data_IF_630436247020
#
_entry.id   IF_630436247020
#
_cell.length_a   1.000
_cell.length_b   1.000
_cell.length_c   1.000
_cell.angle_alpha   90.00
_cell.angle_beta   90.00
_cell.angle_gamma   90.00
#
_symmetry.space_group_name_H-M   'P 1'
#
loop_
_entity.id
_entity.type
_entity.pdbx_description
1 polymer ?
#
# COMPACT_ATOMS: atom_id res chain seq x y z
N UNK A 1 21.30 -22.52 -22.27
CA UNK A 1 21.39 -21.33 -22.36
C UNK A 1 22.21 -20.49 -21.13
N UNK A 2 23.10 -20.08 -21.15
CA UNK A 2 23.83 -20.12 -19.97
C UNK A 2 23.96 -18.01 -19.58
N UNK A 3 23.14 -17.62 -18.98
CA UNK A 3 22.71 -15.83 -18.62
C UNK A 3 24.24 -15.43 -17.95
N UNK A 4 25.17 -14.80 -19.00
CA UNK A 4 26.33 -13.62 -19.09
C UNK A 4 26.52 -12.71 -18.23
N UNK A 5 25.69 -12.32 -17.53
CA UNK A 5 25.41 -10.99 -16.71
C UNK A 5 25.60 -11.17 -15.10
N UNK A 6 26.07 -10.67 -14.54
CA UNK A 6 26.60 -10.55 -13.03
C UNK A 6 24.82 -9.75 -12.48
N UNK A 7 24.57 -10.56 -11.26
CA UNK A 7 23.27 -9.83 -10.59
C UNK A 7 23.65 -8.32 -10.31
N UNK A 8 22.19 -7.56 -10.46
CA UNK A 8 21.93 -6.87 -10.12
C UNK A 8 20.45 -5.97 -9.83
N UNK A 9 20.25 -5.30 -9.05
CA UNK A 9 19.34 -4.41 -8.83
C UNK A 9 18.22 -4.63 -9.51
N UNK A 10 18.35 -3.78 -10.34
CA UNK A 10 17.12 -3.01 -11.76
C UNK A 10 17.51 -3.05 -12.69
N UNK A 11 17.29 -3.73 -13.81
CA UNK A 11 17.69 -3.53 -15.08
C UNK A 11 17.27 -2.21 -15.94
N UNK A 12 17.98 -1.29 -16.40
CA UNK A 12 17.77 -0.39 -16.60
C UNK A 12 17.35 -0.41 -18.17
N UNK A 13 17.20 -1.60 -19.27
CA UNK A 13 17.24 -2.10 -20.47
C UNK A 13 15.78 -2.30 -20.51
N UNK A 14 15.30 -3.34 -19.48
CA UNK A 14 13.89 -3.30 -19.05
C UNK A 14 13.16 -2.32 -18.77
N UNK A 15 13.50 -1.42 -18.17
CA UNK A 15 13.23 0.02 -17.71
C UNK A 15 12.50 0.73 -19.02
N UNK A 16 13.71 0.63 -19.72
CA UNK A 16 13.69 1.66 -20.79
C UNK A 16 12.89 1.26 -22.10
N UNK A 17 12.45 -0.40 -22.23
CA UNK A 17 11.52 -1.23 -23.01
C UNK A 17 10.10 -1.09 -22.80
N UNK A 18 9.82 -0.67 -21.20
CA UNK A 18 8.86 -1.03 -20.84
C UNK A 18 7.56 -0.14 -21.21
N UNK A 19 6.27 -0.01 -21.38
CA UNK A 19 5.55 0.91 -22.32
C UNK A 19 4.91 1.77 -21.66
N UNK A 20 5.25 3.18 -21.69
CA UNK A 20 4.54 3.96 -20.55
C UNK A 20 3.19 4.09 -21.13
N UNK A 21 2.24 3.44 -21.80
CA UNK A 21 1.21 3.21 -21.97
C UNK A 21 0.17 2.36 -20.77
N UNK A 22 1.27 1.56 -20.69
CA UNK A 22 1.07 0.45 -19.52
C UNK A 22 0.75 0.95 -18.06
N UNK A 23 2.07 1.73 -17.68
CA UNK A 23 2.60 2.87 -16.52
C UNK A 23 1.36 3.66 -16.35
N UNK A 24 0.88 4.11 -17.26
CA UNK A 24 -0.61 5.15 -17.61
C UNK A 24 -1.69 4.99 -16.79
N UNK A 25 -1.77 3.38 -16.99
CA UNK A 25 -3.15 2.69 -17.07
C UNK A 25 -3.47 3.05 -15.87
N UNK A 26 -5.00 2.68 -15.95
CA UNK A 26 -5.39 3.01 -14.26
C UNK A 26 -6.44 1.43 -13.88
N UNK A 27 -5.19 1.31 -12.57
CA UNK A 27 -5.65 0.08 -12.14
C UNK A 27 -7.46 0.17 -11.28
N UNK A 28 -7.99 1.56 -11.27
CA UNK A 28 -8.91 1.30 -10.63
C UNK A 28 -10.17 0.30 -11.17
N UNK A 29 -10.34 -0.37 -12.43
CA UNK A 29 -11.16 -0.87 -12.94
C UNK A 29 -11.19 -2.36 -12.46
N UNK A 30 -9.47 -2.82 -12.35
CA UNK A 30 -9.59 -4.15 -11.58
C UNK A 30 -9.77 -4.36 -10.23
N UNK A 31 -9.39 -3.35 -9.66
CA UNK A 31 -9.90 -3.41 -8.03
C UNK A 31 -11.20 -3.36 -7.85
N UNK A 32 -12.04 -2.77 -8.85
CA UNK A 32 -12.92 -2.67 -9.08
C UNK A 32 -13.85 -3.83 -9.13
N UNK A 33 -12.89 -4.72 -10.31
CA UNK A 33 -13.33 -6.12 -10.37
C UNK A 33 -12.76 -6.84 -9.32
N UNK A 34 -12.15 -6.87 -8.63
CA UNK A 34 -11.55 -7.82 -7.62
C UNK A 34 -12.40 -7.67 -6.02
N UNK A 35 -12.87 -6.02 -6.22
CA UNK A 35 -14.07 -6.23 -4.66
C UNK A 35 -15.22 -6.84 -5.24
N UNK A 36 -15.82 -7.48 -6.24
CA UNK A 36 -17.21 -7.51 -6.13
C UNK A 36 -16.75 -9.56 -5.98
N UNK A 37 -15.69 -9.56 -6.24
CA UNK A 37 -15.63 -11.00 -5.87
C UNK A 37 -15.40 -11.03 -4.21
N UNK A 38 -16.33 -12.40 -4.20
CA UNK A 38 -16.88 -12.72 -2.30
C UNK A 38 -15.41 -13.44 -2.13
N UNK A 39 -15.68 -12.43 -1.11
CA UNK A 39 -14.23 -13.66 -0.10
C UNK A 39 -12.73 -13.15 -0.54
N UNK A 40 -12.67 -12.41 -1.60
CA UNK A 40 -11.27 -11.39 -1.46
C UNK A 40 -11.37 -10.05 -0.62
N UNK A 41 -10.15 -10.17 0.13
CA UNK A 41 -9.85 -8.84 1.29
C UNK A 41 -8.67 -8.19 0.35
N UNK A 42 -8.76 -6.84 0.17
CA UNK A 42 -7.50 -6.38 0.11
C UNK A 42 -6.72 -5.32 0.78
N UNK A 43 -5.41 -5.14 0.72
CA UNK A 43 -4.66 -4.68 1.79
C UNK A 43 -4.22 -3.81 0.89
N UNK A 44 -4.21 -2.05 0.81
CA UNK A 44 -2.72 -1.54 0.28
C UNK A 44 -2.16 -0.55 1.59
N UNK A 45 -0.71 -0.41 1.41
CA UNK A 45 -0.38 -0.16 2.51
C UNK A 45 0.89 1.16 1.51
N UNK A 46 1.22 1.88 2.43
CA UNK A 46 2.06 3.39 1.80
C UNK A 46 2.68 3.54 3.24
N UNK A 47 3.42 4.29 3.19
CA UNK A 47 4.55 5.02 3.98
C UNK A 47 4.47 6.66 3.48
N UNK A 48 4.20 6.87 4.53
CA UNK A 48 4.19 8.28 5.10
C UNK A 48 5.19 9.43 4.52
N UNK A 49 5.83 8.79 4.57
CA UNK A 49 8.03 9.37 4.01
C UNK A 49 8.17 9.19 3.02
N UNK A 50 7.06 8.72 1.89
CA UNK A 50 7.69 8.45 0.42
C UNK A 50 7.00 9.43 -0.56
N UNK A 51 7.82 10.48 -1.05
CA UNK A 51 7.77 11.55 -2.34
C UNK A 51 7.39 10.78 -3.27
N UNK A 52 7.76 9.76 -3.77
CA UNK A 52 7.80 9.08 -5.47
C UNK A 52 6.30 8.27 -5.85
N UNK A 53 5.93 7.66 -4.28
CA UNK A 53 4.29 7.26 -5.16
C UNK A 53 3.61 7.60 -3.00
N UNK A 54 3.25 9.08 -2.71
CA UNK A 54 3.08 9.55 -2.10
C UNK A 54 1.65 9.01 -1.45
N UNK A 55 1.72 8.80 -0.14
CA UNK A 55 0.36 8.23 0.34
C UNK A 55 -1.04 9.33 0.77
N UNK A 56 -0.82 10.23 0.28
CA UNK A 56 -1.94 11.15 0.09
C UNK A 56 -2.43 10.97 -1.66
N UNK A 57 -1.37 10.72 -2.55
CA UNK A 57 -2.09 10.16 -3.90
C UNK A 57 -2.74 8.66 -3.76
N UNK A 58 -2.80 7.84 -2.90
CA UNK A 58 -3.64 6.55 -2.47
C UNK A 58 -4.53 6.69 -1.95
N UNK A 59 -4.64 8.03 -0.71
CA UNK A 59 -6.00 8.08 -0.21
C UNK A 59 -6.52 8.32 -1.04
N UNK A 60 -6.32 9.30 -1.83
CA UNK A 60 -7.31 10.44 -2.22
C UNK A 60 -7.19 8.97 -3.56
N UNK A 61 -6.90 8.09 -4.50
CA UNK A 61 -7.41 7.36 -5.21
C UNK A 61 -8.45 6.14 -4.80
N UNK A 62 -8.11 5.89 -3.54
CA UNK A 62 -9.66 4.75 -2.46
C UNK A 62 -10.68 5.95 -1.83
N UNK A 63 -10.45 7.22 -2.16
CA UNK A 63 -11.62 7.69 -1.72
C UNK A 63 -12.52 7.95 -2.91
N UNK A 64 -11.68 8.43 -4.14
CA UNK A 64 -12.65 8.30 -5.63
C UNK A 64 -12.97 6.96 -5.72
N UNK A 65 -12.73 5.81 -5.65
CA UNK A 65 -13.35 4.69 -5.76
C UNK A 65 -14.92 4.55 -5.26
N UNK A 66 -15.25 5.30 -3.88
CA UNK A 66 -16.52 5.57 -3.68
C UNK A 66 -17.22 4.51 -3.04
N UNK A 67 -16.28 3.08 -2.53
CA UNK A 67 -16.12 2.86 -1.07
C UNK A 67 -16.81 3.19 -0.18
N UNK A 68 -17.79 2.18 0.44
CA UNK A 68 -18.11 2.23 1.78
C UNK A 68 -17.42 2.33 3.07
N UNK A 69 -16.96 2.93 3.91
CA UNK A 69 -16.69 3.51 4.71
C UNK A 69 -16.88 2.48 5.81
N UNK A 70 -16.17 1.30 6.48
CA UNK A 70 -16.50 0.70 7.97
C UNK A 70 -15.99 0.93 9.14
N UNK A 71 -15.05 1.26 8.89
CA UNK A 71 -14.56 1.97 10.01
C UNK A 71 -13.29 3.43 9.21
N UNK A 72 -13.82 3.87 10.47
CA UNK A 72 -13.10 5.31 10.24
C UNK A 72 -11.30 5.64 10.36
N UNK A 73 -10.95 6.49 9.81
CA UNK A 73 -9.49 7.05 9.61
C UNK A 73 -9.05 6.43 11.50
N UNK A 74 -7.76 5.65 12.34
CA UNK A 74 -8.24 5.67 13.40
C UNK A 74 -6.34 5.24 13.64
N UNK A 75 -5.00 5.60 14.59
CA UNK A 75 -4.19 4.77 14.92
C UNK A 75 -4.13 3.33 14.89
N UNK A 76 -3.47 2.68 14.30
CA UNK A 76 -2.88 1.22 14.64
C UNK A 76 -1.70 1.60 15.66
N UNK A 77 -1.62 0.59 16.28
CA UNK A 77 -0.68 0.48 17.80
C UNK A 77 0.35 -0.97 17.77
N UNK A 78 1.87 -1.00 17.81
CA UNK A 78 2.93 -1.97 18.28
C UNK A 78 3.58 -1.53 19.57
N UNK A 79 3.57 -3.00 20.31
CA UNK A 79 4.54 -2.67 21.37
C UNK A 79 6.03 -2.10 21.03
N UNK A 80 6.20 -0.85 21.69
CA UNK A 80 7.88 -0.64 21.75
C UNK A 80 8.99 -1.15 21.96
N UNK A 81 8.54 -2.21 22.36
CA UNK A 81 10.09 -3.44 22.50
C UNK A 81 10.20 -3.51 24.35
N UNK A 82 10.65 -4.19 25.12
CA UNK A 82 11.22 -4.54 25.59
C UNK A 82 12.41 -3.57 26.57
N UNK A 83 12.76 -2.75 26.27
CA UNK A 83 13.36 -1.46 26.26
C UNK A 83 12.77 -0.21 26.20
N UNK A 84 11.63 -0.27 26.23
CA UNK A 84 10.98 1.15 26.23
C UNK A 84 11.03 1.85 27.88
N UNK A 85 11.23 3.13 27.57
CA UNK A 85 11.48 3.85 29.37
C UNK A 85 9.96 3.62 29.76
N UNK A 86 8.64 3.24 29.60
CA UNK A 86 7.66 3.47 29.81
C UNK A 86 6.79 2.30 30.18
N UNK A 87 7.67 1.26 30.50
CA UNK A 87 7.37 0.14 30.88
C UNK A 87 7.05 -1.31 29.22
N UNK A 88 7.02 -2.32 29.77
CA UNK A 88 6.29 -3.52 29.23
C UNK A 88 5.04 -3.28 28.16
N UNK A 89 4.17 -2.25 28.90
CA UNK A 89 3.06 -2.50 28.13
C UNK A 89 2.85 -0.92 27.35
N UNK A 90 4.23 -0.72 26.73
CA UNK A 90 3.95 0.89 26.35
C UNK A 90 4.03 0.20 24.90
N UNK A 91 3.06 1.10 24.31
CA UNK A 91 2.55 1.04 22.50
C UNK A 91 2.98 2.29 22.06
N UNK A 92 3.85 2.16 20.49
CA UNK A 92 3.43 3.20 19.36
C UNK A 92 2.59 3.04 18.97
N UNK A 93 2.25 4.42 18.66
CA UNK A 93 1.60 4.47 17.04
C UNK A 93 2.10 4.09 15.95
N UNK A 94 2.31 3.08 15.07
CA UNK A 94 2.83 2.21 14.09
C UNK A 94 2.29 3.01 12.59
N UNK A 95 1.26 3.75 13.28
CA UNK A 95 0.82 4.28 12.16
C UNK A 95 -0.85 4.55 11.85
N UNK A 96 -1.81 5.08 10.78
CA UNK A 96 -2.97 4.87 10.65
C UNK A 96 -3.61 3.66 9.57
N UNK A 97 -4.86 3.72 10.18
CA UNK A 97 -5.71 2.76 9.04
C UNK A 97 -7.52 3.10 9.05
N UNK A 98 -7.81 2.76 7.82
CA UNK A 98 -8.89 2.92 7.27
C UNK A 98 -9.57 1.42 6.73
N UNK A 99 -10.62 1.18 7.28
CA UNK A 99 -11.41 -0.12 6.34
C UNK A 99 -12.13 0.32 5.69
N UNK A 100 -12.38 0.15 4.32
CA UNK A 100 -13.69 0.01 3.37
C UNK A 100 -13.89 -1.22 3.56
N UNK A 101 -15.35 -1.45 2.83
CA UNK A 101 -15.75 -2.88 2.16
C UNK A 101 -14.94 -3.99 1.32
N UNK A 102 -14.25 -4.93 1.72
CA UNK A 102 -13.48 -5.35 1.19
C UNK A 102 -11.90 -4.70 0.53
N UNK A 103 -11.70 -3.46 1.52
CA UNK A 103 -10.34 -3.07 1.24
C UNK A 103 -10.22 -2.34 2.46
N UNK A 104 -8.89 -2.28 2.64
CA UNK A 104 -8.39 -1.75 4.21
C UNK A 104 -6.91 -0.88 3.50
N UNK A 105 -6.63 0.22 3.51
CA UNK A 105 -5.49 1.34 3.77
C UNK A 105 -4.69 1.32 5.19
N UNK A 106 -3.13 0.64 5.22
CA UNK A 106 -2.64 1.51 6.25
C UNK A 106 -1.93 1.95 5.88
N UNK A 107 -1.66 3.21 6.49
CA UNK A 107 0.08 4.10 6.47
C UNK A 107 0.77 3.45 7.74
#
# INVERSE_FOLDING_TARGET
PTWTGNWTECSADVGAAYLRADIAAPMMPVYSRLLRHRGLRILVYSGDDDSVCATLGTQQWIWDMGLQVRTAWRPWTMPDGPDCPHGPACQQVAGFVTHWQGLSLVT
#
